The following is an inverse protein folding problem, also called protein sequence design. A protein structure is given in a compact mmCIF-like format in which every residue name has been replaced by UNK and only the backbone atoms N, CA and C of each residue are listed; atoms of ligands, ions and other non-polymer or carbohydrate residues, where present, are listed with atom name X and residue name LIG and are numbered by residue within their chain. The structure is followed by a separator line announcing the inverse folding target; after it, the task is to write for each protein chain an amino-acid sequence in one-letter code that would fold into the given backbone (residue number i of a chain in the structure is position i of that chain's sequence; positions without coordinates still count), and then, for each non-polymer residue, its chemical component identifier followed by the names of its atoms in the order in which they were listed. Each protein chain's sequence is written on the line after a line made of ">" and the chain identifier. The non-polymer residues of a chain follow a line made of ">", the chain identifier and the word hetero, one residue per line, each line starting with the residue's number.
data_IF_041641637227
#
_entry.id   IF_041641637227
#
_cell.length_a   1.000
_cell.length_b   1.000
_cell.length_c   1.000
_cell.angle_alpha   90.00
_cell.angle_beta   90.00
_cell.angle_gamma   90.00
#
_symmetry.space_group_name_H-M   'P 1'
#
loop_
_entity.id
_entity.type
_entity.pdbx_description
1 polymer ?
#
# COMPACT_ATOMS: atom_id res chain seq x y z
N UNK A 1 -22.32 4.37 2.03
CA UNK A 1 -21.47 2.83 1.44
C UNK A 1 -20.24 3.69 1.15
N UNK A 2 -19.85 4.32 0.73
CA UNK A 2 -18.83 4.76 0.09
C UNK A 2 -17.39 4.72 1.54
N UNK A 3 -17.70 5.03 2.16
CA UNK A 3 -16.85 4.83 3.52
C UNK A 3 -15.86 3.62 3.76
N UNK A 4 -16.92 2.88 4.00
CA UNK A 4 -16.04 1.49 3.77
C UNK A 4 -15.28 0.63 2.55
N UNK A 5 -15.88 1.63 1.48
CA UNK A 5 -14.79 1.00 0.31
C UNK A 5 -13.77 1.61 0.18
N UNK A 6 -13.34 2.99 1.07
CA UNK A 6 -12.12 3.41 0.37
C UNK A 6 -10.96 2.70 1.68
N UNK A 7 -11.58 2.37 3.23
CA UNK A 7 -10.91 1.51 3.94
C UNK A 7 -10.48 0.39 3.22
N UNK A 8 -11.23 -1.06 2.57
CA UNK A 8 -11.09 -2.56 1.87
C UNK A 8 -10.06 -1.90 1.29
N UNK A 9 -10.17 -0.96 0.05
CA UNK A 9 -9.29 -0.01 -0.90
C UNK A 9 -7.96 -0.10 -0.40
N UNK A 10 -7.60 0.69 0.48
CA UNK A 10 -6.54 0.91 1.60
C UNK A 10 -6.16 -0.58 2.26
N UNK A 11 -6.68 -1.39 2.72
CA UNK A 11 -6.33 -2.62 3.36
C UNK A 11 -6.07 -3.74 2.05
N UNK A 12 -6.44 -3.42 1.00
CA UNK A 12 -6.12 -4.79 0.11
C UNK A 12 -4.19 -4.42 -0.79
N UNK A 13 -4.43 -2.49 -0.76
CA UNK A 13 -3.26 -2.11 -1.01
C UNK A 13 -2.15 -2.56 -0.11
N UNK A 14 -1.96 -2.42 1.17
CA UNK A 14 -1.47 -3.13 2.28
C UNK A 14 -0.77 -4.61 1.98
N UNK A 15 -2.01 -5.02 1.84
CA UNK A 15 -1.98 -6.63 1.45
C UNK A 15 -0.82 -7.20 0.44
N UNK A 16 -1.04 -6.26 -0.59
CA UNK A 16 -0.10 -6.03 -2.00
C UNK A 16 1.30 -5.56 -1.46
N UNK A 17 1.47 -4.15 -0.61
CA UNK A 17 2.56 -3.88 -0.19
C UNK A 17 3.87 -4.93 0.55
N UNK A 18 2.86 -4.94 1.03
CA UNK A 18 3.37 -6.92 2.32
C UNK A 18 4.04 -7.99 1.19
N UNK A 19 3.37 -8.16 0.45
CA UNK A 19 3.69 -9.27 -0.76
C UNK A 19 4.92 -8.54 -1.71
N UNK A 20 4.95 -6.80 -1.70
CA UNK A 20 6.13 -6.70 -2.97
C UNK A 20 7.16 -7.29 -1.64
N UNK A 21 7.36 -5.70 -0.59
CA UNK A 21 8.17 -6.02 0.35
C UNK A 21 8.84 -7.62 0.95
N UNK A 22 7.89 -8.83 0.56
CA UNK A 22 8.49 -9.99 0.95
C UNK A 22 9.38 -10.13 -0.14
N UNK A 23 9.00 -10.08 -1.38
CA UNK A 23 9.56 -10.62 -2.80
C UNK A 23 11.26 -9.65 -3.08
N UNK A 24 10.65 -8.28 -2.35
CA UNK A 24 12.41 -7.48 -2.00
C UNK A 24 12.97 -8.15 -1.32
N UNK A 25 12.78 -8.55 0.18
CA UNK A 25 13.74 -8.98 0.84
C UNK A 25 14.52 -10.38 0.39
N UNK A 26 13.52 -11.08 0.25
CA UNK A 26 14.27 -12.36 -0.54
C UNK A 26 15.10 -12.44 -2.13
N UNK A 27 14.46 -11.18 -2.93
CA UNK A 27 15.68 -10.53 -4.03
C UNK A 27 16.71 -10.44 -3.36
N UNK A 28 17.03 -9.59 -2.03
CA UNK A 28 18.20 -9.15 -1.23
C UNK A 28 18.92 -10.62 -0.91
N UNK A 29 18.32 -11.67 -0.13
CA UNK A 29 18.24 -12.68 0.45
C UNK A 29 19.09 -13.77 -0.84
N UNK A 30 18.75 -13.62 -1.99
CA UNK A 30 19.32 -14.24 -3.27
C UNK A 30 20.64 -13.79 -4.19
N UNK A 31 20.63 -12.97 -3.39
CA UNK A 31 22.06 -12.05 -4.32
C UNK A 31 21.75 -11.39 -5.60
N UNK A 32 20.04 -11.04 -5.52
CA UNK A 32 19.56 -11.02 -6.68
C UNK A 32 19.24 -9.19 -6.39
N UNK A 33 20.34 -8.50 -6.83
CA UNK A 33 19.71 -7.10 -6.29
C UNK A 33 18.89 -6.09 -6.98
N UNK A 34 18.81 -6.72 -8.05
CA UNK A 34 18.12 -5.45 -8.88
C UNK A 34 16.37 -6.26 -8.71
N UNK A 35 16.36 -6.94 -8.45
CA UNK A 35 14.62 -8.00 -8.13
C UNK A 35 14.81 -7.38 -6.78
N UNK A 36 15.47 -7.25 -5.87
CA UNK A 36 15.03 -6.38 -4.48
C UNK A 36 14.97 -5.10 -4.46
N UNK A 37 15.62 -4.86 -5.08
CA UNK A 37 15.38 -3.03 -5.59
C UNK A 37 14.44 -2.82 -5.76
N UNK A 38 13.98 -3.29 -7.12
CA UNK A 38 13.13 -2.96 -7.86
C UNK A 38 10.83 -3.29 -7.02
N UNK A 39 11.39 -4.33 -6.67
CA UNK A 39 10.20 -5.31 -5.72
C UNK A 39 9.75 -3.89 -4.44
N UNK A 40 11.07 -3.62 -3.96
CA UNK A 40 10.82 -2.47 -2.68
C UNK A 40 10.51 -1.08 -3.60
N UNK A 41 10.77 -0.80 -4.64
CA UNK A 41 10.23 0.53 -4.63
C UNK A 41 8.31 0.48 -5.25
N UNK A 42 8.24 -0.86 -5.59
CA UNK A 42 7.23 -1.40 -5.81
C UNK A 42 6.20 -1.70 -4.40
N UNK A 43 6.83 -1.72 -3.43
CA UNK A 43 6.34 -1.95 -1.76
C UNK A 43 5.91 -0.51 -1.40
N UNK A 44 6.70 0.67 -2.02
CA UNK A 44 6.57 1.93 -1.31
C UNK A 44 5.66 2.80 -1.96
N UNK A 45 5.59 2.63 -3.36
CA UNK A 45 4.46 2.98 -4.17
C UNK A 45 3.22 2.55 -3.45
N UNK A 46 3.06 1.16 -3.99
CA UNK A 46 1.86 0.64 -3.08
C UNK A 46 1.32 0.93 -1.79
N UNK A 47 2.55 0.92 -0.99
CA UNK A 47 2.19 1.49 0.83
C UNK A 47 1.46 3.05 0.63
N UNK A 48 2.30 4.03 -0.29
CA UNK A 48 1.86 5.41 -0.89
C UNK A 48 0.09 5.36 -1.13
N UNK A 49 -0.12 4.45 -2.19
CA UNK A 49 -1.32 4.47 -2.53
C UNK A 49 -2.18 3.95 -1.10
N UNK A 50 -1.88 2.74 -0.69
CA UNK A 50 -2.92 2.88 0.37
C UNK A 50 -3.30 3.63 1.76
N UNK A 51 -2.00 4.35 1.55
CA UNK A 51 -2.24 5.75 2.87
C UNK A 51 -3.25 6.70 2.30
N UNK A 52 -2.69 7.01 0.76
CA UNK A 52 -3.44 8.25 0.02
C UNK A 52 -4.79 7.63 -0.02
N UNK A 53 -5.27 6.13 -0.04
CA UNK A 53 -7.00 5.54 -0.06
C UNK A 53 -7.51 5.67 1.14
N UNK A 54 -7.00 5.36 2.48
CA UNK A 54 -7.47 5.65 3.93
C UNK A 54 -7.51 7.27 4.22
N UNK A 55 -6.16 8.32 4.04
CA UNK A 55 -6.28 9.32 4.40
C UNK A 55 -7.80 10.28 3.58
N UNK A 56 -7.84 10.13 2.21
CA UNK A 56 -8.74 10.57 1.47
C UNK A 56 -9.98 9.83 1.93
N UNK A 57 -10.30 8.64 2.19
CA UNK A 57 -11.53 8.55 2.90
C UNK A 57 -11.77 8.84 4.09
N UNK A 58 -10.84 9.21 5.35
CA UNK A 58 -10.67 9.77 6.03
C UNK A 58 -11.41 11.37 6.56
N UNK A 59 -10.71 12.27 5.52
CA UNK A 59 -10.98 13.20 5.19
C UNK A 59 -12.37 13.51 4.61
N UNK A 60 -13.06 12.72 3.51
CA UNK A 60 -14.23 12.83 3.06
C UNK A 60 -15.12 12.73 4.34
N UNK A 61 -15.03 11.41 4.90
CA UNK A 61 -15.85 11.65 5.98
C UNK A 61 -16.01 12.63 7.07
N UNK A 62 -15.12 13.13 7.16
CA UNK A 62 -15.09 14.23 8.23
C UNK A 62 -15.81 15.27 7.73
N UNK A 63 -15.48 15.81 6.48
CA UNK A 63 -16.54 16.61 5.65
C UNK A 63 -18.08 16.42 5.53
N UNK A 64 -18.40 15.51 5.96
CA UNK A 64 -19.78 14.97 5.98
C UNK A 64 -20.84 15.61 7.81
N UNK A 65 -19.93 15.71 8.44
CA UNK A 65 -20.40 15.55 9.80
C UNK A 65 -20.30 17.33 9.82
N UNK A 66 -19.97 17.92 9.11
CA UNK A 66 -19.83 19.91 9.28
C UNK A 66 -20.82 20.28 8.29
#
# INVERSE_FOLDING_TARGET
>A
MSRIFGFVVGLVWLVFAAGAFRNSMAGWGAQASDLGFWWGVIGVLLTIAAVAALFGTWIHTRQQHD
#
